data_IF_621222784766
#
_entry.id   IF_621222784766
#
_cell.length_a   1.000
_cell.length_b   1.000
_cell.length_c   1.000
_cell.angle_alpha   90.00
_cell.angle_beta   90.00
_cell.angle_gamma   90.00
#
_symmetry.space_group_name_H-M   'P 1'
#
loop_
_entity.id
_entity.type
_entity.pdbx_description
1 polymer ?
#
# COMPACT_ATOMS: atom_id res chain seq x y z
N UNK A 1 -6.33 1.84 -15.71
CA UNK A 1 -5.46 1.71 -14.34
C UNK A 1 -6.04 1.55 -13.28
N UNK A 2 -5.09 0.56 -12.62
CA UNK A 2 -5.90 0.01 -11.12
C UNK A 2 -5.02 0.90 -10.08
N UNK A 3 -5.83 1.84 -9.49
CA UNK A 3 -5.11 2.13 -7.91
C UNK A 3 -6.23 1.74 -6.86
N UNK A 4 -5.35 1.28 -6.08
CA UNK A 4 -5.31 0.60 -5.05
C UNK A 4 -5.16 1.36 -3.23
N UNK A 5 -6.27 0.79 -2.63
CA UNK A 5 -6.49 1.80 -1.10
C UNK A 5 -5.21 0.97 -0.40
N UNK A 6 -4.24 1.26 0.33
CA UNK A 6 -3.76 0.52 1.16
C UNK A 6 -3.81 0.65 2.83
N UNK A 7 -4.76 -0.96 2.98
CA UNK A 7 -5.59 -0.76 4.18
C UNK A 7 -3.86 -1.48 5.54
N UNK A 8 -4.62 -0.78 6.64
CA UNK A 8 -3.13 -1.09 7.97
C UNK A 8 -4.24 -1.17 9.03
N UNK A 9 -4.17 -2.38 10.07
CA UNK A 9 -5.04 -2.02 10.97
C UNK A 9 -6.48 -2.49 10.68
N UNK A 10 -7.05 -2.82 9.78
CA UNK A 10 -8.36 -2.65 9.19
C UNK A 10 -9.00 -1.63 8.40
N UNK A 11 -8.08 -0.19 8.15
CA UNK A 11 -8.39 1.24 8.35
C UNK A 11 -7.51 1.68 6.98
N UNK A 12 -8.13 1.98 5.69
CA UNK A 12 -7.60 2.64 4.85
C UNK A 12 -6.15 3.80 4.99
N UNK A 13 -5.13 3.70 4.67
CA UNK A 13 -4.44 4.59 5.02
C UNK A 13 -3.57 5.50 3.99
N UNK A 14 -4.29 5.19 2.50
CA UNK A 14 -3.31 5.83 1.87
C UNK A 14 -4.73 5.18 0.43
N UNK A 15 -4.59 6.22 -0.88
CA UNK A 15 -5.69 5.80 -1.62
C UNK A 15 -4.72 5.88 -2.97
N UNK A 16 -5.61 5.84 -3.81
CA UNK A 16 -5.06 5.61 -5.61
C UNK A 16 -3.67 5.39 -5.51
N UNK A 17 -3.00 3.96 -4.71
CA UNK A 17 -1.85 4.16 -5.16
C UNK A 17 -1.65 2.93 -6.66
N UNK A 18 -0.65 3.64 -6.89
CA UNK A 18 -0.31 2.73 -8.24
C UNK A 18 1.26 2.15 -8.18
N UNK A 19 2.20 2.28 -7.12
CA UNK A 19 3.25 1.78 -6.72
C UNK A 19 3.53 1.13 -5.53
N UNK A 20 4.04 0.04 -5.46
CA UNK A 20 4.24 -0.30 -4.03
C UNK A 20 5.90 -1.48 -4.59
N UNK A 21 6.42 -1.03 -3.28
CA UNK A 21 7.75 -1.67 -3.00
C UNK A 21 8.35 -2.29 -1.32
N UNK A 22 8.41 -3.22 -1.07
CA UNK A 22 8.47 -3.73 -0.11
C UNK A 22 9.98 -4.23 -0.13
N UNK A 23 11.02 -3.52 0.95
CA UNK A 23 12.19 -3.32 0.81
C UNK A 23 12.58 -3.06 2.41
N UNK A 24 13.57 -3.43 2.95
CA UNK A 24 14.28 -3.20 4.15
C UNK A 24 13.50 -2.86 5.61
N UNK A 25 12.73 -3.83 5.45
CA UNK A 25 11.89 -3.72 6.73
C UNK A 25 10.60 -2.82 7.04
N UNK A 26 10.25 -2.32 5.36
CA UNK A 26 9.14 -1.32 5.34
C UNK A 26 8.00 -1.75 3.60
N UNK A 27 7.36 -1.20 3.80
CA UNK A 27 6.64 -0.86 2.21
C UNK A 27 6.71 0.59 2.33
N UNK A 28 7.04 0.94 0.84
CA UNK A 28 6.80 2.25 0.37
C UNK A 28 6.10 2.31 -1.18
N UNK A 29 4.91 3.34 -0.74
CA UNK A 29 3.87 3.46 -1.50
C UNK A 29 3.68 4.78 -2.98
N UNK A 30 3.22 5.09 -3.77
CA UNK A 30 3.20 6.27 -4.35
C UNK A 30 1.91 6.43 -5.07
N UNK A 31 1.35 7.10 -5.04
CA UNK A 31 0.23 7.53 -5.35
C UNK A 31 -0.03 7.94 -7.24
N UNK A 32 -1.39 8.13 -7.64
CA UNK A 32 -0.93 8.85 -9.15
C UNK A 32 -0.69 9.84 -9.00
N UNK A 33 -0.52 10.72 -8.02
CA UNK A 33 -0.44 12.02 -7.74
C UNK A 33 0.99 12.21 -7.67
N UNK A 34 1.70 11.19 -7.39
CA UNK A 34 3.22 11.33 -7.50
C UNK A 34 4.01 11.73 -5.94
N UNK A 35 2.59 11.62 -5.08
CA UNK A 35 2.76 11.46 -3.52
C UNK A 35 3.58 9.81 -3.05
N UNK A 36 4.42 9.78 -2.06
CA UNK A 36 5.29 8.87 -1.36
C UNK A 36 4.80 8.71 -0.27
N UNK A 37 4.44 7.73 0.52
CA UNK A 37 4.13 7.30 1.64
C UNK A 37 5.30 5.61 2.00
N UNK A 38 5.46 5.87 3.14
CA UNK A 38 6.63 4.70 3.56
C UNK A 38 5.75 4.27 5.09
N UNK A 39 5.64 3.03 5.18
CA UNK A 39 4.71 2.08 6.38
C UNK A 39 6.37 1.17 6.97
N UNK A 40 7.06 1.92 7.86
CA UNK A 40 8.23 1.23 8.11
C UNK A 40 7.62 0.35 9.36
N UNK A 41 8.04 -0.47 9.43
CA UNK A 41 8.25 -2.45 10.34
C UNK A 41 7.08 -2.81 9.39
N UNK A 42 6.54 -2.57 8.33
CA UNK A 42 5.35 -2.81 7.68
C UNK A 42 5.71 -4.18 6.63
N UNK A 43 4.82 -5.40 6.34
CA UNK A 43 5.03 -5.87 5.20
C UNK A 43 3.43 -6.31 4.63
N UNK A 44 3.59 -7.08 3.07
CA UNK A 44 2.34 -6.80 1.97
C UNK A 44 2.05 -8.14 2.57
N UNK A 45 0.89 -8.20 2.93
CA UNK A 45 0.19 -9.26 3.56
C UNK A 45 -0.73 -9.47 2.39
N UNK A 46 -1.44 -9.07 1.40
CA UNK A 46 -2.61 -9.84 1.08
C UNK A 46 -2.41 -8.44 -0.47
N UNK A 47 -2.95 -8.95 -1.41
CA UNK A 47 -2.65 -7.81 -2.75
C UNK A 47 -3.99 -8.23 -3.27
N UNK A 48 -5.01 -7.90 -3.78
CA UNK A 48 -6.50 -8.17 -4.09
C UNK A 48 -7.03 -7.12 -4.90
N UNK A 49 -6.60 -7.56 -6.58
CA UNK A 49 -6.56 -7.05 -7.79
C UNK A 49 -8.05 -6.52 -7.85
N UNK A 50 -9.09 -7.54 -7.53
CA UNK A 50 -10.71 -7.27 -7.95
C UNK A 50 -11.48 -6.44 -6.96
N UNK A 51 -10.71 -6.14 -5.65
CA UNK A 51 -10.92 -5.19 -4.75
C UNK A 51 -10.34 -3.62 -4.54
N UNK A 52 -8.78 -3.74 -5.26
CA UNK A 52 -8.21 -3.17 -5.68
C UNK A 52 -7.57 -2.41 -4.12
N UNK A 53 -7.14 -3.77 -3.57
CA UNK A 53 -6.32 -3.30 -1.89
C UNK A 53 -5.36 -3.80 -1.54
N UNK A 54 -4.60 -3.06 -0.93
CA UNK A 54 -3.38 -3.51 -1.07
C UNK A 54 -3.56 -3.66 0.87
N UNK A 55 -3.31 -4.89 1.23
CA UNK A 55 -3.42 -5.06 2.56
C UNK A 55 -1.16 -5.45 3.26
N UNK A 56 -1.71 -4.38 4.41
CA UNK A 56 -0.57 -4.56 5.20
C UNK A 56 -0.44 -4.59 6.72
N UNK A 57 0.25 -5.21 7.15
CA UNK A 57 0.55 -5.54 8.69
C UNK A 57 1.77 -5.32 9.52
N UNK A 58 1.96 -4.88 10.45
CA UNK A 58 3.10 -4.97 11.19
C UNK A 58 4.01 -6.06 11.60
#
# INVERSE_FOLDING_TARGET
MCEFNVILNGKTQFKDVIYAKAEGGGVTVKNILGEAKEFKGCKIVEVDVSSTTLVLAP
#
